data_IF_013056513831
#
_entry.id   IF_013056513831
#
_cell.length_a   1.000
_cell.length_b   1.000
_cell.length_c   1.000
_cell.angle_alpha   90.00
_cell.angle_beta   90.00
_cell.angle_gamma   90.00
#
_symmetry.space_group_name_H-M   'P 1'
#
loop_
_entity.id
_entity.type
_entity.pdbx_description
1 polymer ?
#
# COMPACT_ATOMS: atom_id res chain seq x y z
N UNK A 1 17.07 32.46 -45.47
CA UNK A 1 15.99 30.95 -45.49
C UNK A 1 15.93 30.67 -43.57
N UNK A 2 14.48 31.29 -42.88
CA UNK A 2 14.40 30.81 -41.77
C UNK A 2 14.01 29.35 -41.27
N UNK A 3 15.17 28.89 -40.69
CA UNK A 3 14.83 27.35 -39.92
C UNK A 3 13.50 27.40 -38.76
N UNK A 4 12.65 26.45 -38.51
CA UNK A 4 11.89 26.51 -38.04
C UNK A 4 11.99 25.71 -37.49
N UNK A 5 13.14 24.37 -36.41
CA UNK A 5 12.94 23.36 -35.68
C UNK A 5 11.45 23.26 -34.79
N UNK A 6 10.55 22.30 -35.51
CA UNK A 6 9.63 21.87 -34.47
C UNK A 6 9.83 20.67 -33.79
N UNK A 7 10.29 20.98 -32.57
CA UNK A 7 10.90 19.76 -31.77
C UNK A 7 9.69 19.38 -31.03
N UNK A 8 9.06 18.30 -31.47
CA UNK A 8 7.73 17.82 -30.71
C UNK A 8 8.54 16.61 -29.51
N UNK A 9 8.23 17.36 -28.12
CA UNK A 9 8.77 16.33 -27.14
C UNK A 9 7.76 15.93 -26.85
N UNK A 10 7.32 14.73 -26.96
CA UNK A 10 6.64 13.60 -26.58
C UNK A 10 7.26 13.35 -25.43
N UNK A 11 6.34 14.13 -24.53
CA UNK A 11 6.08 13.81 -22.68
C UNK A 11 5.68 12.35 -22.68
N UNK A 12 6.58 10.94 -23.31
CA UNK A 12 5.85 9.83 -23.10
C UNK A 12 5.65 10.17 -21.07
N UNK A 13 4.51 10.27 -20.72
CA UNK A 13 4.53 10.22 -19.15
C UNK A 13 4.56 8.38 -18.67
N UNK A 14 5.41 8.62 -18.72
CA UNK A 14 6.22 6.64 -18.32
C UNK A 14 5.47 6.73 -17.00
N UNK A 15 4.34 5.97 -17.39
CA UNK A 15 3.48 5.58 -16.06
C UNK A 15 4.25 4.22 -15.65
N UNK A 16 4.98 4.84 -14.49
CA UNK A 16 5.63 4.24 -13.67
C UNK A 16 4.57 2.96 -12.73
N UNK A 17 4.53 2.07 -13.51
CA UNK A 17 3.71 0.50 -12.82
C UNK A 17 4.89 0.60 -11.73
N UNK A 18 4.20 0.80 -10.69
CA UNK A 18 4.92 0.66 -9.51
C UNK A 18 4.61 -0.81 -9.38
N UNK A 19 5.50 -1.79 -9.32
CA UNK A 19 5.08 -3.36 -9.13
C UNK A 19 4.71 -3.49 -7.91
N UNK A 20 3.61 -3.89 -7.55
CA UNK A 20 3.01 -4.64 -6.61
C UNK A 20 3.69 -4.81 -5.61
N UNK A 21 4.02 -4.55 -4.21
CA UNK A 21 5.14 -4.94 -3.22
C UNK A 21 4.28 -6.42 -2.93
N UNK A 22 5.06 -7.62 -2.38
CA UNK A 22 4.36 -8.34 -1.89
C UNK A 22 4.93 -8.13 -0.41
N UNK A 23 5.87 -6.99 0.34
CA UNK A 23 5.78 -7.04 1.39
C UNK A 23 5.30 -5.28 1.59
N UNK A 24 4.71 -5.34 2.63
CA UNK A 24 3.84 -3.99 3.36
C UNK A 24 4.86 -4.49 5.05
N UNK A 25 4.42 -3.34 5.86
CA UNK A 25 4.87 -2.33 7.17
C UNK A 25 3.60 -3.16 8.29
N UNK A 26 4.20 -3.35 8.97
CA UNK A 26 2.79 -3.51 10.52
C UNK A 26 3.72 -3.00 11.41
N UNK A 27 3.11 -1.61 12.04
CA UNK A 27 3.08 -1.02 13.21
C UNK A 27 2.86 -1.51 14.67
N UNK A 28 3.11 -1.18 15.62
CA UNK A 28 2.94 -1.66 17.19
C UNK A 28 3.23 -0.23 17.99
N UNK A 29 1.62 0.35 18.10
CA UNK A 29 1.65 1.35 18.45
C UNK A 29 1.85 1.20 20.39
N UNK A 30 2.87 2.37 20.77
CA UNK A 30 3.42 2.02 22.59
C UNK A 30 1.55 2.38 23.13
N UNK A 31 1.91 1.78 24.37
CA UNK A 31 0.36 1.56 25.25
C UNK A 31 -0.10 3.32 25.57
N UNK A 32 0.98 4.01 25.61
CA UNK A 32 0.37 5.57 25.77
C UNK A 32 -0.07 6.31 24.36
N UNK A 33 0.28 5.44 23.63
CA UNK A 33 -0.64 6.02 22.06
C UNK A 33 0.70 7.32 21.79
N UNK A 34 1.87 7.21 22.18
CA UNK A 34 2.44 8.23 21.76
C UNK A 34 3.63 7.82 20.37
N UNK A 35 4.03 6.33 20.21
CA UNK A 35 4.97 6.21 19.75
C UNK A 35 4.48 4.93 18.85
N UNK A 36 5.29 4.45 17.87
CA UNK A 36 5.58 3.29 17.24
C UNK A 36 6.67 2.41 17.56
N UNK A 37 6.66 1.60 18.37
CA UNK A 37 7.46 0.97 19.36
C UNK A 37 8.04 -0.26 18.42
N UNK A 38 7.38 -0.52 17.26
CA UNK A 38 8.31 -1.97 16.09
C UNK A 38 7.51 -1.27 15.33
N UNK A 39 8.37 -1.48 14.09
CA UNK A 39 8.00 -1.18 12.39
C UNK A 39 8.30 -3.31 11.81
N UNK A 40 7.44 -3.76 12.00
CA UNK A 40 7.79 -4.91 11.07
C UNK A 40 7.97 -5.06 9.74
N UNK A 41 8.37 -5.77 8.73
CA UNK A 41 8.13 -6.39 7.52
C UNK A 41 6.95 -7.24 7.79
N UNK A 42 6.00 -7.58 6.86
CA UNK A 42 5.18 -8.24 6.81
C UNK A 42 4.71 -8.89 5.39
N UNK A 43 4.26 -10.06 4.82
CA UNK A 43 4.10 -10.44 3.79
C UNK A 43 2.64 -10.06 3.34
N UNK A 44 2.42 -9.66 2.10
CA UNK A 44 0.82 -8.87 2.10
C UNK A 44 0.16 -10.32 1.55
N UNK A 45 0.94 -11.43 0.99
CA UNK A 45 -0.09 -12.70 0.96
C UNK A 45 -0.66 -13.47 1.92
N UNK A 46 0.21 -13.06 3.17
CA UNK A 46 -0.27 -13.70 4.17
C UNK A 46 -1.42 -12.97 5.09
N UNK A 47 -1.64 -11.50 4.69
CA UNK A 47 -3.17 -11.00 5.14
C UNK A 47 -3.97 -11.46 4.27
N UNK A 48 -3.89 -11.03 2.76
CA UNK A 48 -4.78 -11.75 1.68
C UNK A 48 -5.23 -13.47 2.55
N UNK A 49 -4.38 -14.24 2.27
CA UNK A 49 -4.66 -15.35 2.90
C UNK A 49 -5.79 -15.51 4.28
N UNK A 50 -5.15 -14.38 5.33
CA UNK A 50 -5.92 -14.34 6.78
C UNK A 50 -7.40 -14.18 5.80
N UNK A 51 -7.95 -12.71 5.38
CA UNK A 51 -8.71 -12.05 5.06
C UNK A 51 -9.62 -12.97 4.03
N UNK A 52 -9.15 -14.04 3.33
CA UNK A 52 -9.61 -14.38 2.42
C UNK A 52 -9.71 -13.54 0.96
N UNK A 53 -8.43 -13.04 0.61
CA UNK A 53 -8.33 -13.02 -0.62
C UNK A 53 -7.60 -11.06 -0.66
N UNK A 54 -6.93 -10.77 -1.46
CA UNK A 54 -6.48 -9.32 -1.38
C UNK A 54 -7.14 -8.14 -1.53
N UNK A 55 -8.29 -8.12 -2.18
CA UNK A 55 -9.54 -7.24 -2.11
C UNK A 55 -9.96 -6.58 -0.76
N UNK A 56 -10.10 -8.10 0.36
CA UNK A 56 -10.35 -8.26 1.99
C UNK A 56 -9.61 -7.60 2.93
N UNK A 57 -8.47 -7.97 2.66
CA UNK A 57 -7.04 -7.70 3.16
C UNK A 57 -6.99 -6.25 2.72
N UNK A 58 -7.15 -5.68 1.72
CA UNK A 58 -7.09 -3.85 1.44
C UNK A 58 -8.22 -3.17 2.52
N UNK A 59 -9.04 -3.92 1.90
CA UNK A 59 -9.97 -3.33 2.95
C UNK A 59 -10.02 -3.39 4.17
N UNK A 60 -9.47 -4.32 4.84
CA UNK A 60 -9.09 -4.12 6.52
C UNK A 60 -8.47 -3.23 6.75
N UNK A 61 -7.20 -3.35 5.76
CA UNK A 61 -6.35 -2.36 5.89
C UNK A 61 -6.93 -0.56 6.29
N UNK A 62 -7.55 -0.27 5.19
CA UNK A 62 -8.21 0.67 5.14
C UNK A 62 -9.05 1.04 6.87
N UNK A 63 -10.29 0.20 6.69
CA UNK A 63 -10.78 0.68 7.86
C UNK A 63 -9.88 0.06 9.13
N UNK A 64 -9.06 -0.25 9.37
CA UNK A 64 -7.88 -0.16 10.82
C UNK A 64 -7.12 1.58 10.66
N UNK A 65 -6.88 1.75 9.68
CA UNK A 65 -6.33 2.82 9.26
C UNK A 65 -7.27 4.11 9.63
N UNK A 66 -8.31 4.14 8.95
CA UNK A 66 -9.78 4.87 9.62
C UNK A 66 -9.71 4.87 10.54
N UNK A 67 -9.66 3.95 11.68
CA UNK A 67 -9.91 3.26 13.26
C UNK A 67 -8.60 4.28 13.98
N UNK A 68 -7.63 4.26 14.09
CA UNK A 68 -6.43 4.88 14.21
C UNK A 68 -6.53 6.46 14.17
N UNK A 69 -7.06 6.82 13.07
CA UNK A 69 -7.08 8.17 12.53
C UNK A 69 -7.97 9.26 13.37
N UNK A 70 -8.81 8.29 13.71
CA UNK A 70 -10.12 9.03 14.75
C UNK A 70 -10.10 8.63 16.01
N UNK A 71 -9.09 7.67 16.10
CA UNK A 71 -8.20 8.17 17.67
C UNK A 71 -7.91 9.12 18.40
N UNK A 72 -8.46 9.58 19.54
CA UNK A 72 -7.85 10.81 20.02
C UNK A 72 -7.11 10.68 20.87
N UNK A 73 -6.95 9.76 21.17
CA UNK A 73 -5.71 9.25 22.17
C UNK A 73 -3.94 9.31 21.18
N UNK A 74 -4.01 8.80 20.03
CA UNK A 74 -2.79 8.33 19.38
C UNK A 74 -2.58 10.07 19.40
N UNK A 75 -1.07 10.30 19.26
CA UNK A 75 -0.27 11.34 18.33
C UNK A 75 -0.27 11.33 17.07
N UNK A 76 -0.41 12.66 16.72
CA UNK A 76 -0.32 12.82 14.96
C UNK A 76 0.70 12.28 14.36
N UNK A 77 2.02 12.34 15.02
CA UNK A 77 3.16 11.64 14.65
C UNK A 77 2.78 10.04 14.24
N UNK A 78 1.94 9.01 15.18
CA UNK A 78 1.73 8.01 15.35
C UNK A 78 0.54 7.65 14.05
N UNK A 79 -0.43 8.44 13.60
CA UNK A 79 -1.18 8.97 13.17
C UNK A 79 -0.66 8.54 11.69
N UNK A 80 0.01 9.82 11.43
CA UNK A 80 1.13 10.05 10.28
C UNK A 80 1.91 8.68 9.96
N UNK A 81 2.46 8.19 10.74
CA UNK A 81 2.88 7.23 10.27
C UNK A 81 1.79 5.63 9.74
N UNK A 82 1.19 5.38 11.12
CA UNK A 82 0.46 4.51 10.46
C UNK A 82 -0.70 4.83 9.16
N UNK A 83 -0.95 6.15 8.88
CA UNK A 83 -1.68 6.14 7.55
C UNK A 83 -0.76 6.27 6.54
N UNK A 84 0.63 6.18 6.30
CA UNK A 84 1.72 6.48 5.52
C UNK A 84 1.94 4.76 5.01
N UNK A 85 1.95 4.03 5.93
CA UNK A 85 2.24 2.44 6.25
C UNK A 85 1.12 1.48 5.26
N UNK A 86 -0.03 1.93 6.11
CA UNK A 86 -1.51 1.33 6.01
C UNK A 86 -1.53 1.17 4.40
N UNK A 87 -1.41 2.84 4.03
CA UNK A 87 -2.09 3.62 2.46
C UNK A 87 -1.11 2.62 1.69
N UNK A 88 0.15 2.38 1.85
CA UNK A 88 1.18 1.52 0.62
C UNK A 88 0.92 0.22 0.62
N UNK A 89 0.24 -0.73 2.40
CA UNK A 89 0.13 -1.91 2.15
C UNK A 89 -1.42 -1.90 1.32
N UNK A 90 -2.42 -1.16 1.56
CA UNK A 90 -3.47 -1.00 1.11
C UNK A 90 -3.92 -1.34 -0.41
N UNK A 91 -2.90 -0.32 -1.34
CA UNK A 91 -2.29 -0.02 -2.34
C UNK A 91 -1.65 -1.52 -3.30
N UNK A 92 -0.48 -1.67 -2.24
CA UNK A 92 -0.57 -2.91 -2.73
C UNK A 92 -1.20 -4.00 -2.79
N UNK A 93 -1.69 -4.17 -2.20
CA UNK A 93 -3.05 -5.37 -1.86
C UNK A 93 -3.72 -5.26 -3.05
N UNK A 94 -4.48 -3.84 -3.29
CA UNK A 94 -5.60 -3.43 -4.47
C UNK A 94 -4.58 -4.19 -5.63
N UNK A 95 -3.71 -3.41 -5.92
CA UNK A 95 -2.55 -3.75 -7.10
C UNK A 95 -2.53 -4.95 -6.86
N UNK A 96 -2.38 -6.67 -5.81
CA UNK A 96 -2.35 -7.76 -6.68
C UNK A 96 -3.31 -8.25 -6.84
N UNK A 97 -4.53 -7.79 -6.31
CA UNK A 97 -5.43 -7.91 -6.58
C UNK A 97 -6.38 -8.20 -7.64
N UNK A 98 -5.77 -7.18 -8.43
CA UNK A 98 -5.86 -7.00 -10.29
C UNK A 98 -4.89 -7.45 -10.94
N UNK A 99 -3.51 -8.24 -10.76
CA UNK A 99 -2.98 -8.62 -11.01
C UNK A 99 -3.50 -10.48 -10.70
N UNK A 100 -4.01 -11.05 -9.91
CA UNK A 100 -4.31 -12.24 -9.79
C UNK A 100 -5.56 -12.28 -10.23
N UNK A 101 -6.78 -11.44 -10.77
CA UNK A 101 -7.46 -11.35 -11.29
C UNK A 101 -7.75 -11.59 -13.35
N UNK A 102 -6.45 -11.35 -13.48
CA UNK A 102 -5.63 -11.15 -14.53
C UNK A 102 -4.72 -12.11 -14.75
N UNK A 103 -4.07 -13.10 -14.26
CA UNK A 103 -3.00 -14.15 -14.22
C UNK A 103 -3.20 -14.69 -12.59
N UNK A 104 -4.46 -15.77 -12.45
CA UNK A 104 -4.20 -16.22 -11.46
C UNK A 104 -2.47 -17.32 -11.27
N UNK A 105 -1.98 -17.58 -12.35
CA UNK A 105 -1.08 -18.33 -11.97
C UNK A 105 -0.30 -17.81 -11.64
N UNK A 106 0.00 -16.14 -11.53
CA UNK A 106 1.66 -16.13 -10.51
C UNK A 106 1.70 -16.39 -9.12
N UNK A 107 2.90 -16.24 -8.97
CA UNK A 107 3.17 -17.71 -7.61
C UNK A 107 3.05 -16.21 -6.27
N UNK A 108 2.51 -14.77 -6.56
CA UNK A 108 2.13 -14.23 -4.88
C UNK A 108 0.41 -14.16 -5.07
N UNK A 109 -0.51 -15.01 -6.10
CA UNK A 109 -2.06 -15.65 -6.25
C UNK A 109 -2.00 -17.18 -6.13
N UNK A 110 -0.70 -17.70 -5.94
CA UNK A 110 -0.81 -19.13 -4.59
C UNK A 110 -0.64 -18.98 -3.54
N UNK A 111 -2.11 -19.20 -2.81
CA UNK A 111 -1.87 -19.14 -1.09
C UNK A 111 -3.39 -19.89 -0.92
#
# INVERSE_FOLDING_TARGET
MKTILTAYILFSLASTAMACELTGIKGVISNDGQAITVRQSILLKDQARTYGGYERAAAYMEQNRAEVLKNARFSQAVKDQVSSDMLKNEQDLKCWALICKKDSSDTGCQF
#
